data_IF_930411556492
#
_entry.id   IF_930411556492
#
_cell.length_a   1.000
_cell.length_b   1.000
_cell.length_c   1.000
_cell.angle_alpha   90.00
_cell.angle_beta   90.00
_cell.angle_gamma   90.00
#
_symmetry.space_group_name_H-M   'P 1'
#
loop_
_entity.id
_entity.type
_entity.pdbx_description
1 polymer ?
#
# COMPACT_ATOMS: atom_id res chain seq x y z
N UNK A 1 -9.45 -41.72 -16.17
CA UNK A 1 -9.79 -40.71 -15.76
C UNK A 1 -10.56 -40.80 -14.48
N UNK A 2 -10.21 -40.61 -12.94
CA UNK A 2 -11.18 -40.86 -12.28
C UNK A 2 -11.83 -39.34 -12.19
N UNK A 3 -12.74 -39.04 -12.77
CA UNK A 3 -13.95 -38.33 -12.41
C UNK A 3 -14.29 -37.85 -10.75
N UNK A 4 -13.48 -37.02 -10.08
CA UNK A 4 -13.10 -36.54 -9.22
C UNK A 4 -14.81 -35.56 -8.20
N UNK A 5 -15.24 -35.57 -9.00
CA UNK A 5 -16.59 -34.62 -8.47
C UNK A 5 -17.77 -35.41 -7.83
N UNK A 6 -17.60 -35.78 -6.54
CA UNK A 6 -18.62 -35.48 -5.68
C UNK A 6 -19.12 -34.30 -5.70
N UNK A 7 -20.64 -34.55 -5.55
CA UNK A 7 -21.52 -33.19 -5.29
C UNK A 7 -21.02 -32.77 -4.13
N UNK A 8 -20.54 -31.18 -3.97
CA UNK A 8 -19.82 -31.12 -2.41
C UNK A 8 -21.67 -31.14 -1.57
N UNK A 9 -21.18 -31.66 -0.47
CA UNK A 9 -22.58 -31.68 0.23
C UNK A 9 -23.20 -30.14 0.39
N UNK A 10 -24.43 -30.40 1.14
CA UNK A 10 -25.40 -29.15 1.02
C UNK A 10 -24.65 -28.89 2.62
N UNK A 11 -24.36 -29.43 3.93
CA UNK A 11 -23.78 -28.66 5.49
C UNK A 11 -22.33 -28.24 4.58
N UNK A 12 -21.72 -29.13 3.82
CA UNK A 12 -20.22 -28.00 3.47
C UNK A 12 -20.50 -26.72 2.87
N UNK A 13 -21.44 -26.44 1.84
CA UNK A 13 -21.90 -25.26 1.62
C UNK A 13 -22.19 -24.27 2.93
N UNK A 14 -23.41 -24.89 3.27
CA UNK A 14 -23.70 -23.65 4.48
C UNK A 14 -22.45 -23.45 5.63
N UNK A 15 -21.81 -24.26 5.94
CA UNK A 15 -20.44 -24.20 6.59
C UNK A 15 -19.73 -23.23 6.03
N UNK A 16 -19.18 -23.11 4.76
CA UNK A 16 -18.19 -22.32 3.84
C UNK A 16 -19.21 -21.12 3.23
N UNK A 17 -20.65 -20.97 3.76
CA UNK A 17 -21.41 -19.45 3.75
C UNK A 17 -21.34 -18.67 5.03
N UNK A 18 -21.52 -19.62 6.15
CA UNK A 18 -21.46 -19.12 7.73
C UNK A 18 -20.24 -18.50 8.01
N UNK A 19 -18.94 -19.44 7.65
CA UNK A 19 -17.90 -18.80 7.88
C UNK A 19 -17.02 -17.82 7.65
N UNK A 20 -17.30 -17.59 6.17
CA UNK A 20 -17.18 -15.95 5.12
C UNK A 20 -18.22 -15.15 5.80
N UNK A 21 -19.30 -15.48 6.01
CA UNK A 21 -20.27 -13.89 6.73
C UNK A 21 -19.35 -13.56 7.79
N UNK A 22 -19.19 -14.93 8.93
CA UNK A 22 -18.76 -14.55 10.38
C UNK A 22 -17.28 -13.60 10.01
N UNK A 23 -16.10 -14.03 9.37
CA UNK A 23 -15.19 -13.60 9.18
C UNK A 23 -15.33 -11.89 8.55
N UNK A 24 -16.68 -11.61 7.77
CA UNK A 24 -16.96 -10.27 7.34
C UNK A 24 -17.39 -9.40 8.53
N UNK A 25 -18.49 -10.08 8.89
CA UNK A 25 -19.20 -9.49 10.37
C UNK A 25 -17.80 -9.25 11.08
N UNK A 26 -16.96 -9.67 11.67
CA UNK A 26 -15.74 -9.43 12.43
C UNK A 26 -15.10 -8.79 12.07
N UNK A 27 -15.00 -8.59 10.73
CA UNK A 27 -13.33 -7.14 10.28
C UNK A 27 -14.63 -5.89 10.01
N UNK A 28 -15.86 -6.14 10.03
CA UNK A 28 -16.59 -4.77 10.20
C UNK A 28 -16.32 -4.33 11.94
N UNK A 29 -16.66 -5.55 12.68
CA UNK A 29 -16.19 -5.02 14.06
C UNK A 29 -15.51 -4.19 14.47
N UNK A 30 -14.30 -5.08 14.29
CA UNK A 30 -12.64 -4.18 14.73
C UNK A 30 -12.56 -3.29 14.08
N UNK A 31 -12.99 -2.54 12.64
CA UNK A 31 -12.75 -1.63 11.90
C UNK A 31 -13.67 -0.21 12.98
N UNK A 32 -15.01 -0.72 12.73
CA UNK A 32 -15.67 0.00 13.41
C UNK A 32 -14.79 0.53 15.14
N UNK A 33 -14.52 -0.80 15.84
CA UNK A 33 -13.83 0.17 16.92
C UNK A 33 -12.75 0.89 16.54
N UNK A 34 -12.08 0.81 16.15
CA UNK A 34 -10.72 1.46 15.26
C UNK A 34 -11.05 2.74 14.95
N UNK A 35 -12.63 3.13 14.33
CA UNK A 35 -12.68 4.50 13.60
C UNK A 35 -13.40 5.97 15.25
N UNK A 36 -14.11 4.39 15.84
CA UNK A 36 -14.51 4.90 17.27
C UNK A 36 -13.15 5.57 17.98
N UNK A 37 -12.17 4.96 18.36
CA UNK A 37 -10.92 5.50 18.95
C UNK A 37 -10.34 6.83 18.37
N UNK A 38 -10.13 6.49 17.08
CA UNK A 38 -9.96 7.63 15.92
C UNK A 38 -10.27 8.85 16.18
N UNK A 39 -11.99 8.81 15.89
CA UNK A 39 -13.15 9.53 16.72
C UNK A 39 -12.96 10.35 17.50
N UNK A 40 -12.56 9.43 18.50
CA UNK A 40 -12.72 10.12 19.73
C UNK A 40 -11.40 10.77 20.57
N UNK A 41 -10.25 10.62 19.96
CA UNK A 41 -8.92 11.26 20.00
C UNK A 41 -9.12 12.96 19.15
N UNK A 42 -10.31 13.18 18.60
CA UNK A 42 -10.07 14.49 17.93
C UNK A 42 -10.20 16.11 18.75
N UNK A 43 -10.05 16.24 18.54
CA UNK A 43 -10.11 18.05 19.29
C UNK A 43 -11.21 18.66 18.90
N UNK A 44 -11.59 17.91 17.72
CA UNK A 44 -12.36 18.58 17.38
C UNK A 44 -13.34 17.93 16.32
N UNK A 45 -14.79 17.72 17.13
CA UNK A 45 -15.75 16.74 16.81
C UNK A 45 -17.43 17.40 16.32
N UNK A 46 -16.88 17.08 14.65
CA UNK A 46 -18.08 17.57 13.96
C UNK A 46 -19.18 16.35 13.42
N UNK A 47 -20.06 16.66 13.29
CA UNK A 47 -21.23 15.42 13.12
C UNK A 47 -21.94 15.65 11.45
N UNK A 48 -21.79 14.79 11.06
CA UNK A 48 -22.92 14.32 9.47
C UNK A 48 -24.19 15.18 9.61
N UNK A 49 -24.59 15.42 8.52
CA UNK A 49 -25.81 15.99 8.27
C UNK A 49 -26.84 14.82 8.28
N UNK A 50 -28.26 15.07 8.80
CA UNK A 50 -28.63 13.43 8.51
C UNK A 50 -29.43 12.89 7.11
N UNK A 51 -29.53 14.07 6.19
CA UNK A 51 -29.59 13.53 4.85
C UNK A 51 -28.77 13.71 4.23
N UNK A 52 -27.24 13.82 4.34
CA UNK A 52 -26.43 13.04 4.08
C UNK A 52 -26.20 11.83 4.16
N UNK A 53 -26.29 11.81 5.87
CA UNK A 53 -25.55 9.86 6.43
C UNK A 53 -27.11 9.05 5.49
N UNK A 54 -28.01 9.74 5.06
CA UNK A 54 -29.39 8.89 4.83
C UNK A 54 -28.91 8.41 3.14
N UNK A 55 -28.35 9.25 2.32
CA UNK A 55 -27.83 9.53 0.88
C UNK A 55 -26.55 8.80 0.86
N UNK A 56 -25.69 8.16 2.23
CA UNK A 56 -24.77 7.54 2.42
C UNK A 56 -25.39 6.18 2.40
N UNK A 57 -25.78 6.03 3.12
CA UNK A 57 -26.75 4.47 3.82
C UNK A 57 -27.47 4.47 2.40
N UNK A 58 -28.29 4.81 1.68
CA UNK A 58 -28.82 4.58 0.69
C UNK A 58 -28.31 3.94 -0.75
N UNK A 59 -26.56 4.38 -0.89
CA UNK A 59 -25.56 4.41 -1.26
C UNK A 59 -25.18 2.97 -1.55
N UNK A 60 -24.56 2.42 -0.28
CA UNK A 60 -23.78 1.75 0.64
C UNK A 60 -24.44 0.26 1.04
N UNK A 61 -25.86 0.55 1.35
CA UNK A 61 -26.21 -0.24 2.09
C UNK A 61 -27.33 -1.51 1.09
N UNK A 62 -27.36 -2.69 1.60
CA UNK A 62 -28.50 -3.26 0.61
C UNK A 62 -27.92 -4.42 -0.40
N UNK A 63 -26.47 -3.73 -0.88
CA UNK A 63 -26.19 -4.56 -1.96
C UNK A 63 -24.61 -5.33 -1.34
N UNK A 64 -23.68 -4.09 -0.57
CA UNK A 64 -22.61 -4.80 -0.03
C UNK A 64 -23.12 -6.22 0.94
N UNK A 65 -21.46 -6.77 1.65
CA UNK A 65 -22.15 -7.64 2.78
C UNK A 65 -21.91 -6.88 3.70
N UNK A 66 -21.65 -5.34 3.85
CA UNK A 66 -21.38 -4.79 5.20
C UNK A 66 -22.95 -4.66 5.85
N UNK A 67 -23.05 -5.24 7.08
CA UNK A 67 -24.28 -5.17 7.66
C UNK A 67 -24.62 -3.79 8.11
N UNK A 68 -23.67 -2.93 8.95
CA UNK A 68 -24.23 -1.87 9.20
C UNK A 68 -23.12 -0.55 8.81
N UNK A 69 -23.40 0.63 8.69
CA UNK A 69 -22.34 2.23 8.25
C UNK A 69 -22.87 2.79 9.46
N UNK A 70 -21.97 3.05 11.01
CA UNK A 70 -21.74 3.65 11.82
C UNK A 70 -21.86 4.93 11.40
N UNK A 71 -22.51 5.88 11.99
CA UNK A 71 -22.21 7.33 11.11
C UNK A 71 -20.65 8.09 11.82
N UNK A 72 -20.41 7.37 13.10
CA UNK A 72 -18.71 7.67 13.31
C UNK A 72 -17.86 7.87 12.59
N UNK A 73 -17.92 6.64 10.96
CA UNK A 73 -16.72 6.86 10.42
C UNK A 73 -17.13 8.30 9.04
N UNK A 74 -18.23 8.84 9.08
CA UNK A 74 -18.45 9.64 8.57
C UNK A 74 -18.17 10.68 9.45
N UNK A 75 -18.26 10.99 10.56
CA UNK A 75 -17.92 11.95 11.43
C UNK A 75 -16.40 12.55 11.94
N UNK A 76 -15.96 11.48 11.49
CA UNK A 76 -14.59 11.22 11.44
C UNK A 76 -14.09 11.96 10.12
N UNK A 77 -14.42 11.87 9.11
CA UNK A 77 -13.84 12.79 7.85
C UNK A 77 -14.10 13.69 7.59
N UNK A 78 -15.79 14.25 8.45
CA UNK A 78 -16.51 15.58 8.20
C UNK A 78 -15.60 16.08 9.29
N UNK A 79 -14.74 15.90 10.53
CA UNK A 79 -14.21 16.15 11.27
C UNK A 79 -12.52 16.58 10.62
N UNK A 80 -11.91 15.80 10.40
CA UNK A 80 -10.83 15.78 9.97
C UNK A 80 -10.79 16.95 8.29
N UNK A 81 -11.72 16.59 7.43
CA UNK A 81 -11.64 17.60 6.16
C UNK A 81 -12.56 18.69 6.16
N UNK A 82 -13.03 18.82 6.72
CA UNK A 82 -14.57 20.09 6.72
C UNK A 82 -15.53 19.21 5.54
N UNK A 83 -15.67 18.19 4.88
CA UNK A 83 -16.05 18.01 4.06
C UNK A 83 -17.18 16.84 4.19
N UNK A 84 -18.62 17.10 3.56
CA UNK A 84 -19.61 15.78 3.79
C UNK A 84 -19.77 15.59 2.49
N UNK A 85 -19.69 13.83 2.37
CA UNK A 85 -20.11 13.44 0.52
C UNK A 85 -20.86 11.95 1.34
N UNK A 86 -21.31 12.13 0.54
CA UNK A 86 -22.26 10.46 0.89
C UNK A 86 -21.58 9.32 -0.01
N UNK A 87 -20.44 9.39 -1.07
CA UNK A 87 -19.98 8.53 -1.61
C UNK A 87 -18.50 8.40 -1.39
N UNK A 88 -18.32 8.76 -0.22
CA UNK A 88 -17.59 8.50 0.82
C UNK A 88 -17.49 6.50 0.99
N UNK A 89 -16.43 5.90 0.38
CA UNK A 89 -16.53 4.42 0.22
C UNK A 89 -16.57 4.32 2.09
N UNK A 90 -17.40 3.51 2.70
CA UNK A 90 -17.75 2.87 4.38
C UNK A 90 -16.30 1.74 3.60
N UNK A 91 -15.15 1.65 4.71
CA UNK A 91 -14.38 0.86 4.56
C UNK A 91 -14.74 -0.37 5.09
N UNK A 92 -15.78 -0.63 5.49
CA UNK A 92 -16.15 -2.24 5.71
C UNK A 92 -16.90 -2.71 4.24
N UNK A 93 -17.66 -1.78 3.48
CA UNK A 93 -17.70 -1.94 2.17
C UNK A 93 -16.46 -2.03 1.49
N UNK A 94 -15.54 -1.48 1.52
CA UNK A 94 -14.38 -1.30 0.73
C UNK A 94 -13.69 -2.75 0.67
N UNK A 95 -13.65 -3.15 2.04
CA UNK A 95 -12.75 -4.63 2.31
C UNK A 95 -13.50 -5.65 2.08
N UNK A 96 -14.87 -5.75 2.68
CA UNK A 96 -15.82 -6.90 2.43
C UNK A 96 -16.20 -6.83 1.11
N UNK A 97 -16.57 -5.97 -0.16
CA UNK A 97 -17.17 -5.93 -0.88
C UNK A 97 -16.70 -5.56 -2.25
N UNK A 98 -15.92 -4.32 -2.23
CA UNK A 98 -15.55 -3.79 -3.47
C UNK A 98 -14.21 -4.17 -3.60
N UNK A 99 -13.22 -4.53 -2.56
CA UNK A 99 -11.57 -4.82 -3.13
C UNK A 99 -11.62 -6.19 -3.74
N UNK A 100 -12.36 -7.53 -2.51
CA UNK A 100 -12.54 -8.81 -3.25
C UNK A 100 -13.66 -8.51 -4.47
N UNK A 101 -13.81 -7.95 -5.16
CA UNK A 101 -15.09 -7.84 -6.30
C UNK A 101 -14.15 -7.66 -7.49
N UNK A 102 -13.17 -6.22 -7.38
CA UNK A 102 -12.40 -5.53 -8.25
C UNK A 102 -11.29 -6.02 -8.66
N UNK A 103 -10.43 -6.51 -7.57
CA UNK A 103 -9.17 -7.23 -7.21
C UNK A 103 -9.37 -8.86 -7.30
N UNK A 104 -8.58 -9.50 -8.22
CA UNK A 104 -8.54 -10.92 -7.37
C UNK A 104 -6.78 -10.59 -6.37
N UNK A 105 -7.69 -11.47 -5.34
CA UNK A 105 -6.79 -11.33 -4.46
C UNK A 105 -5.76 -12.43 -4.33
N UNK A 106 -6.01 -13.43 -4.93
CA UNK A 106 -4.99 -14.48 -5.37
C UNK A 106 -4.38 -14.60 -5.64
N UNK A 107 -4.78 -13.79 -6.68
CA UNK A 107 -3.39 -13.24 -8.56
C UNK A 107 -2.71 -11.68 -7.89
N UNK A 108 -2.87 -11.15 -6.86
CA UNK A 108 -2.51 -10.03 -6.18
C UNK A 108 -1.23 -10.23 -5.39
N UNK A 109 -1.17 -11.71 -4.83
CA UNK A 109 0.36 -11.76 -4.16
C UNK A 109 1.80 -12.05 -5.16
N UNK A 110 0.94 -12.80 -6.48
CA UNK A 110 1.85 -13.29 -7.53
C UNK A 110 2.56 -11.73 -7.95
N UNK A 111 1.42 -10.61 -8.37
CA UNK A 111 2.13 -9.37 -9.25
C UNK A 111 2.83 -8.47 -7.38
N UNK A 112 2.22 -8.61 -6.39
CA UNK A 112 3.12 -7.71 -5.10
C UNK A 112 4.47 -8.32 -4.94
N UNK A 113 4.94 -9.48 -5.33
CA UNK A 113 5.90 -9.82 -5.22
C UNK A 113 7.73 -8.90 -5.94
N UNK A 114 7.95 -8.63 -4.45
CA UNK A 114 9.29 -7.48 -4.59
C UNK A 114 10.42 -8.03 -5.06
N UNK A 115 10.85 -7.55 -5.72
CA UNK A 115 12.24 -7.65 -6.70
C UNK A 115 12.35 -8.53 -8.18
N UNK A 116 11.14 -8.89 -8.53
CA UNK A 116 10.40 -9.55 -9.73
C UNK A 116 9.86 -8.38 -10.99
N UNK A 117 9.83 -7.16 -10.51
CA UNK A 117 8.72 -6.35 -11.25
C UNK A 117 9.33 -5.72 -12.41
N UNK A 118 10.84 -5.98 -12.40
CA UNK A 118 11.44 -5.54 -14.33
C UNK A 118 11.26 -6.66 -15.28
N UNK A 119 11.33 -8.10 -14.65
CA UNK A 119 10.96 -9.44 -15.22
C UNK A 119 8.91 -9.22 -15.58
N UNK A 120 8.52 -8.86 -14.55
CA UNK A 120 7.19 -8.94 -14.61
C UNK A 120 6.50 -7.87 -15.49
N UNK A 121 6.97 -6.93 -15.45
CA UNK A 121 6.03 -5.32 -15.74
C UNK A 121 6.89 -4.41 -17.14
N UNK A 122 8.61 -5.37 -17.50
CA UNK A 122 9.44 -4.67 -18.46
C UNK A 122 9.92 -3.04 -18.23
N UNK A 123 10.19 -2.84 -16.56
CA UNK A 123 10.43 -1.77 -16.17
C UNK A 123 11.90 -1.84 -15.60
N UNK A 124 12.94 -0.79 -15.54
CA UNK A 124 13.98 -0.68 -14.81
C UNK A 124 14.13 0.19 -13.63
N UNK A 125 12.75 0.52 -12.95
CA UNK A 125 12.48 1.11 -11.85
C UNK A 125 12.44 0.70 -10.56
N UNK A 126 12.80 -0.63 -10.46
CA UNK A 126 12.75 -0.81 -9.19
C UNK A 126 13.85 -1.29 -8.51
N UNK A 127 14.16 -0.73 -7.26
CA UNK A 127 15.59 -1.31 -6.75
C UNK A 127 16.23 -2.21 -7.13
N UNK A 128 17.54 -2.58 -7.73
CA UNK A 128 18.56 -3.28 -8.03
C UNK A 128 18.22 -4.63 -6.97
N UNK A 129 17.56 -5.73 -7.20
CA UNK A 129 17.42 -6.86 -6.43
C UNK A 129 19.20 -7.78 -7.23
N UNK A 130 20.31 -7.57 -5.74
CA UNK A 130 21.34 -7.89 -5.87
C UNK A 130 21.07 -9.61 -5.42
N UNK A 131 20.50 -9.85 -4.58
CA UNK A 131 20.17 -11.65 -4.33
C UNK A 131 18.77 -11.62 -4.47
N UNK A 132 18.45 -12.80 -4.75
CA UNK A 132 16.59 -12.79 -4.08
C UNK A 132 16.53 -15.00 -3.71
N UNK A 133 15.60 -14.84 -2.53
CA UNK A 133 15.51 -16.20 -2.17
C UNK A 133 13.68 -16.33 -2.49
N UNK A 134 13.41 -16.81 -3.45
CA UNK A 134 11.85 -17.00 -3.60
C UNK A 134 11.76 -18.60 -3.63
N UNK A 135 10.75 -18.88 -2.74
CA UNK A 135 10.48 -20.25 -2.01
C UNK A 135 11.60 -21.07 -2.22
N UNK A 136 12.82 -20.64 -1.15
CA UNK A 136 13.88 -21.51 -1.03
C UNK A 136 14.74 -21.29 -2.07
N UNK A 137 14.60 -21.04 -3.59
CA UNK A 137 15.48 -21.03 -4.98
C UNK A 137 15.80 -19.66 -4.71
N UNK A 138 17.25 -19.72 -5.34
CA UNK A 138 18.11 -18.33 -5.05
C UNK A 138 17.90 -17.86 -6.66
N UNK A 139 18.41 -16.57 -6.60
CA UNK A 139 18.52 -16.32 -8.12
C UNK A 139 19.23 -15.10 -7.72
N UNK A 140 20.25 -14.72 -8.68
CA UNK A 140 20.90 -13.32 -9.23
C UNK A 140 20.10 -12.20 -9.33
N UNK A 141 20.79 -11.17 -9.98
CA UNK A 141 19.87 -10.14 -10.18
C UNK A 141 19.43 -10.42 -11.52
N UNK A 142 19.74 -11.28 -12.49
CA UNK A 142 19.02 -11.20 -14.07
C UNK A 142 17.82 -12.05 -13.87
N UNK A 143 17.93 -13.19 -12.86
CA UNK A 143 16.94 -14.16 -12.41
C UNK A 143 17.46 -15.40 -12.84
N UNK A 144 18.64 -15.80 -12.76
CA UNK A 144 19.21 -16.74 -13.06
C UNK A 144 19.18 -17.63 -11.70
N UNK A 145 19.19 -18.92 -11.77
CA UNK A 145 19.13 -19.71 -10.20
C UNK A 145 20.55 -19.97 -10.24
N UNK A 146 20.85 -19.52 -8.72
CA UNK A 146 22.28 -19.29 -8.05
C UNK A 146 22.55 -20.80 -7.54
N UNK A 147 23.66 -21.69 -7.73
CA UNK A 147 23.93 -22.55 -7.32
C UNK A 147 24.75 -22.75 -5.66
N UNK A 148 25.46 -22.16 -5.56
CA UNK A 148 26.22 -21.86 -4.39
C UNK A 148 25.94 -20.24 -3.79
N UNK A 149 24.92 -20.23 -3.19
CA UNK A 149 23.86 -18.75 -2.72
C UNK A 149 24.85 -17.93 -1.49
N UNK A 150 25.97 -18.82 -1.01
CA UNK A 150 26.57 -17.76 0.20
C UNK A 150 27.92 -17.14 -0.34
N UNK A 151 28.28 -18.08 -1.18
CA UNK A 151 29.14 -17.31 -2.22
C UNK A 151 29.03 -16.36 -2.86
N UNK A 152 27.60 -16.29 -3.64
CA UNK A 152 27.08 -15.26 -4.46
C UNK A 152 27.10 -14.33 -3.86
N UNK A 153 26.07 -14.67 -2.44
CA UNK A 153 26.00 -13.39 -1.94
C UNK A 153 26.82 -12.33 -1.57
N UNK A 154 27.85 -13.03 -1.10
CA UNK A 154 28.67 -12.17 -0.68
C UNK A 154 29.71 -11.65 -1.70
N UNK A 155 29.93 -12.23 -2.63
CA UNK A 155 30.03 -11.36 -4.19
C UNK A 155 29.47 -10.35 -4.56
N UNK A 156 28.31 -10.03 -4.44
CA UNK A 156 27.67 -9.57 -4.78
C UNK A 156 27.26 -8.32 -4.00
N UNK A 157 28.36 -8.47 -2.79
CA UNK A 157 27.97 -7.37 -2.03
C UNK A 157 29.19 -6.61 -1.92
N UNK A 158 30.42 -7.01 -2.96
CA UNK A 158 31.56 -6.58 -2.66
C UNK A 158 31.45 -4.69 -2.83
N UNK A 159 31.04 -4.60 -3.93
CA UNK A 159 30.83 -3.01 -4.21
C UNK A 159 29.98 -2.52 -3.55
N UNK A 160 29.52 -2.90 -2.59
CA UNK A 160 28.18 -2.54 -2.13
C UNK A 160 28.95 -1.71 -0.97
N UNK A 161 28.22 -0.85 -0.25
CA UNK A 161 28.45 -0.07 0.89
C UNK A 161 27.09 0.19 1.74
N UNK A 162 26.12 0.10 0.77
CA UNK A 162 24.98 0.16 2.04
C UNK A 162 23.84 -0.79 1.18
N UNK A 163 23.26 -1.77 1.50
CA UNK A 163 22.05 -2.46 1.03
C UNK A 163 20.93 -2.57 2.16
N UNK A 164 19.64 -2.84 1.67
CA UNK A 164 18.53 -2.70 2.49
C UNK A 164 17.77 -4.57 2.11
N UNK A 165 17.58 -5.32 3.17
CA UNK A 165 16.83 -6.54 3.05
C UNK A 165 15.78 -6.79 3.53
N UNK A 166 14.81 -7.46 2.79
CA UNK A 166 13.26 -7.20 3.00
C UNK A 166 12.60 -8.25 2.54
N UNK A 167 10.92 -9.07 3.36
CA UNK A 167 10.60 -9.90 2.47
C UNK A 167 10.00 -9.80 1.23
N UNK A 168 10.28 -10.93 0.37
CA UNK A 168 9.43 -10.69 -0.82
C UNK A 168 7.87 -10.68 -1.16
N UNK A 169 7.45 -11.26 -0.47
CA UNK A 169 5.82 -11.27 -0.41
C UNK A 169 5.19 -11.25 1.00
N UNK A 170 3.80 -11.10 1.12
CA UNK A 170 3.36 -10.74 2.51
C UNK A 170 3.71 -10.25 3.37
N UNK A 171 4.42 -8.98 3.21
CA UNK A 171 4.68 -8.10 4.12
C UNK A 171 4.17 -6.62 4.31
N UNK A 172 3.29 -6.31 5.44
CA UNK A 172 2.64 -5.10 5.66
C UNK A 172 3.30 -4.14 6.62
N UNK A 173 3.54 -2.94 6.32
CA UNK A 173 3.91 -1.37 7.69
C UNK A 173 4.92 -2.06 7.42
N UNK A 174 5.82 -2.22 6.60
CA UNK A 174 7.68 -2.15 6.83
C UNK A 174 8.04 -3.02 7.62
N UNK A 175 7.14 -3.65 8.05
CA UNK A 175 8.05 -5.38 9.35
C UNK A 175 9.08 -5.81 8.47
N UNK A 176 9.97 -6.04 9.50
CA UNK A 176 11.26 -6.62 8.61
C UNK A 176 11.74 -6.78 7.28
N UNK A 177 11.87 -4.67 7.95
CA UNK A 177 13.22 -4.09 6.58
C UNK A 177 14.11 -4.05 7.34
N UNK A 178 15.52 -4.64 6.94
CA UNK A 178 16.66 -4.37 7.60
C UNK A 178 17.52 -3.57 6.46
N UNK A 179 18.18 -2.72 7.06
CA UNK A 179 18.94 -1.83 6.53
C UNK A 179 20.68 -1.84 6.93
N UNK A 180 20.84 -2.15 5.84
CA UNK A 180 22.74 -2.36 6.74
C UNK A 180 23.80 -1.61 6.02
N UNK A 181 25.02 -1.65 6.27
CA UNK A 181 25.73 -0.68 6.35
C UNK A 181 26.91 -0.91 6.65
N UNK A 182 28.33 -1.03 5.74
CA UNK A 182 29.70 -0.94 6.28
C UNK A 182 30.03 0.14 7.08
N UNK A 183 30.53 -0.51 7.94
CA UNK A 183 31.32 0.54 8.99
C UNK A 183 33.13 1.04 8.53
N UNK A 184 33.77 1.86 8.84
CA UNK A 184 35.59 1.78 8.30
C UNK A 184 36.30 1.01 8.52
N UNK A 185 35.75 -0.52 8.88
CA UNK A 185 36.65 -1.22 8.74
C UNK A 185 36.11 -2.51 7.18
N UNK A 186 34.98 -1.97 6.79
CA UNK A 186 34.18 -2.78 5.94
C UNK A 186 33.08 -3.88 6.65
N UNK A 187 33.23 -3.83 7.64
CA UNK A 187 32.36 -4.87 7.97
C UNK A 187 30.73 -3.99 8.19
N UNK A 188 29.58 -5.51 7.98
CA UNK A 188 28.37 -4.99 7.77
C UNK A 188 28.07 -4.89 9.12
N UNK A 189 27.07 -3.95 9.19
CA UNK A 189 26.52 -3.48 10.72
C UNK A 189 24.60 -3.08 10.06
N UNK A 190 23.76 -4.31 10.67
CA UNK A 190 22.70 -3.67 10.54
C UNK A 190 22.01 -2.52 11.83
N UNK A 191 21.42 -1.42 10.84
CA UNK A 191 21.03 -0.04 11.48
C UNK A 191 19.84 -0.08 12.41
N UNK A 192 18.85 -1.18 12.11
CA UNK A 192 17.69 -0.90 12.87
C UNK A 192 17.64 -2.21 13.21
N UNK A 193 18.22 -3.37 13.61
CA UNK A 193 17.73 -4.58 13.96
C UNK A 193 19.32 -4.72 14.63
N UNK A 194 19.24 -6.44 15.35
CA UNK A 194 20.43 -7.18 16.06
C UNK A 194 20.84 -7.95 14.76
N UNK A 195 20.75 -8.04 13.67
CA UNK A 195 21.07 -9.35 12.16
C UNK A 195 22.62 -8.80 11.69
N UNK A 196 22.48 -10.14 11.71
CA UNK A 196 24.12 -10.48 10.68
C UNK A 196 23.76 -10.97 9.63
N UNK A 197 24.59 -10.42 8.41
CA UNK A 197 24.69 -9.94 7.22
C UNK A 197 25.17 -11.56 6.33
N UNK A 198 24.52 -12.64 6.77
CA UNK A 198 24.97 -14.08 6.16
C UNK A 198 23.79 -14.92 5.58
N UNK A 199 23.88 -15.75 5.20
CA UNK A 199 22.79 -17.07 4.50
C UNK A 199 21.86 -17.09 5.30
N UNK A 200 22.68 -17.75 6.32
CA UNK A 200 22.00 -18.69 7.24
C UNK A 200 20.34 -17.71 8.24
N UNK A 201 21.45 -16.79 8.77
CA UNK A 201 20.47 -15.39 9.28
C UNK A 201 19.45 -14.99 8.61
N UNK A 202 20.07 -14.72 7.92
CA UNK A 202 18.63 -14.14 6.51
C UNK A 202 17.55 -15.27 6.78
N UNK A 203 17.83 -16.71 6.41
CA UNK A 203 17.03 -17.70 5.85
C UNK A 203 16.47 -17.89 7.56
N UNK A 204 16.90 -18.06 8.34
CA UNK A 204 16.40 -18.09 9.75
C UNK A 204 14.74 -17.05 10.08
N UNK A 205 15.42 -15.36 9.71
CA UNK A 205 14.43 -14.81 9.81
C UNK A 205 13.48 -14.40 9.67
N UNK A 206 13.81 -14.35 7.58
CA UNK A 206 12.64 -14.29 6.37
C UNK A 206 12.14 -15.71 6.43
N UNK A 207 12.74 -16.46 6.50
CA UNK A 207 12.48 -17.68 5.90
C UNK A 207 12.42 -17.88 4.27
N UNK A 208 12.20 -18.33 3.10
CA UNK A 208 12.14 -18.95 2.17
C UNK A 208 11.53 -17.91 0.88
N UNK A 209 11.46 -16.07 1.52
CA UNK A 209 10.74 -15.52 0.72
C UNK A 209 11.37 -14.04 1.24
N UNK A 210 12.59 -13.39 0.27
CA UNK A 210 12.88 -12.02 0.77
C UNK A 210 14.39 -12.03 -0.29
N UNK A 211 14.54 -10.52 -0.45
CA UNK A 211 14.99 -9.84 -1.42
C UNK A 211 15.99 -9.05 -0.69
N UNK A 212 17.50 -8.99 -0.88
CA UNK A 212 18.81 -7.92 -0.78
C UNK A 212 18.99 -7.12 -2.29
N UNK A 213 18.44 -5.99 -1.88
CA UNK A 213 18.47 -4.79 -2.84
C UNK A 213 19.17 -3.68 -3.05
N UNK A 214 19.96 -3.29 -3.45
CA UNK A 214 20.37 -1.89 -2.91
C UNK A 214 19.86 -0.80 -2.74
N UNK A 215 20.25 0.00 -1.40
CA UNK A 215 20.06 0.80 -1.19
C UNK A 215 19.34 2.18 -1.93
N UNK A 216 18.45 2.76 -2.17
CA UNK A 216 18.00 3.87 -3.28
C UNK A 216 17.94 4.71 -1.93
N UNK A 217 18.79 5.95 -2.90
CA UNK A 217 19.13 7.18 -2.24
C UNK A 217 17.90 7.68 -2.40
N UNK A 218 16.94 8.94 -1.88
CA UNK A 218 15.70 9.47 -2.52
C UNK A 218 16.62 10.87 -3.06
N UNK A 219 15.73 11.34 -4.04
CA UNK A 219 15.93 12.75 -4.48
C UNK A 219 16.31 13.93 -3.29
N UNK A 220 16.52 14.79 -3.55
CA UNK A 220 17.47 15.64 -2.12
C UNK A 220 15.50 16.31 -1.67
N UNK A 221 14.92 16.96 -3.12
CA UNK A 221 13.30 17.17 -2.60
C UNK A 221 12.20 16.75 -1.67
N UNK A 222 12.45 15.21 -1.43
CA UNK A 222 11.92 14.45 -0.41
C UNK A 222 12.65 14.06 0.83
N UNK A 223 13.72 14.22 0.52
CA UNK A 223 14.65 13.98 1.98
C UNK A 223 14.40 15.16 2.37
N UNK A 224 14.01 16.52 2.40
CA UNK A 224 14.00 16.88 3.04
C UNK A 224 12.56 16.63 4.59
N UNK A 225 11.63 16.50 3.67
CA UNK A 225 11.05 15.89 5.05
C UNK A 225 11.00 14.99 5.73
N UNK A 226 11.93 13.34 5.54
CA UNK A 226 12.77 12.67 6.04
C UNK A 226 13.87 12.13 5.78
N UNK A 227 14.99 12.51 5.89
CA UNK A 227 16.74 11.90 5.40
C UNK A 227 16.51 10.13 5.76
N UNK A 228 16.04 10.13 7.01
CA UNK A 228 16.21 8.87 7.26
C UNK A 228 15.41 7.23 6.77
N UNK A 229 14.14 7.78 6.31
CA UNK A 229 13.46 7.02 5.75
C UNK A 229 13.32 7.36 3.84
N UNK A 230 12.90 6.11 3.30
CA UNK A 230 12.42 6.41 1.62
C UNK A 230 11.09 7.00 1.84
N UNK A 231 10.79 8.15 1.68
CA UNK A 231 9.39 8.55 1.65
C UNK A 231 8.73 7.88 0.73
N UNK A 232 7.14 7.95 0.07
CA UNK A 232 6.89 7.33 -1.41
C UNK A 232 5.62 8.60 -1.44
N UNK A 233 5.36 8.48 -2.29
CA UNK A 233 4.26 8.62 -2.98
C UNK A 233 2.97 7.85 -3.37
N UNK A 234 2.63 7.55 -2.55
CA UNK A 234 1.11 6.58 -2.63
C UNK A 234 0.37 7.20 -3.94
N UNK A 235 0.21 6.41 -5.31
CA UNK A 235 0.16 6.81 -6.59
C UNK A 235 -1.53 5.35 -6.17
N UNK A 236 -2.92 6.07 -6.47
CA UNK A 236 -4.15 5.21 -6.37
C UNK A 236 -4.39 5.13 -8.01
N UNK A 237 -4.27 3.80 -8.66
CA UNK A 237 -4.53 3.36 -9.78
C UNK A 237 -5.87 2.62 -9.78
N UNK A 238 -6.68 2.99 -10.75
CA UNK A 238 -7.50 2.57 -10.90
C UNK A 238 -8.33 2.53 -12.22
N UNK A 239 -8.72 0.76 -12.75
CA UNK A 239 -8.94 0.56 -14.12
C UNK A 239 -10.33 0.56 -14.30
N UNK A 240 -10.66 1.36 -15.28
CA UNK A 240 -12.31 1.28 -15.32
C UNK A 240 -12.70 -0.02 -16.35
N UNK A 241 -13.57 -0.52 -16.07
CA UNK A 241 -14.13 -2.34 -16.95
C UNK A 241 -15.33 -1.27 -18.08
N UNK A 242 -15.10 -0.09 -18.06
CA UNK A 242 -16.05 0.33 -19.35
C UNK A 242 -14.73 0.38 -20.84
N UNK A 243 -13.93 0.76 -20.63
CA UNK A 243 -13.06 0.85 -21.65
C UNK A 243 -11.59 0.19 -21.01
N UNK A 244 -11.14 0.02 -20.16
CA UNK A 244 -10.03 -0.95 -19.46
C UNK A 244 -8.92 -0.20 -19.61
N UNK A 245 -8.79 0.59 -19.60
CA UNK A 245 -7.42 1.81 -19.27
C UNK A 245 -7.36 2.43 -17.74
N UNK A 246 -5.83 2.00 -17.62
CA UNK A 246 -5.72 2.66 -15.70
C UNK A 246 -5.63 3.77 -15.85
N UNK A 247 -5.67 4.52 -14.50
CA UNK A 247 -5.64 6.26 -14.80
C UNK A 247 -4.89 6.47 -13.32
N UNK A 248 -4.59 6.93 -12.85
CA UNK A 248 -4.16 7.91 -11.50
C UNK A 248 -5.04 8.14 -10.92
N UNK A 249 -5.68 8.37 -10.04
CA UNK A 249 -6.85 9.18 -9.09
C UNK A 249 -6.30 10.15 -8.30
N UNK A 250 -5.67 10.01 -7.38
CA UNK A 250 -4.78 10.54 -6.25
C UNK A 250 -3.59 10.04 -6.02
N UNK A 251 -3.00 10.89 -5.42
CA UNK A 251 -1.69 10.80 -4.54
C UNK A 251 -1.86 11.53 -2.75
N UNK A 252 -0.97 10.82 -2.37
CA UNK A 252 -0.89 10.75 -0.99
C UNK A 252 0.61 10.66 -0.82
N UNK A 253 1.31 11.37 -0.26
CA UNK A 253 2.57 11.64 -0.13
C UNK A 253 2.53 10.87 1.54
N UNK A 254 3.60 9.95 1.37
CA UNK A 254 3.95 9.05 2.81
C UNK A 254 5.37 9.03 3.59
N UNK A 255 5.08 9.76 4.90
CA UNK A 255 6.54 10.45 5.30
C UNK A 255 7.08 9.58 6.53
N UNK A 256 7.73 8.65 6.49
CA UNK A 256 8.27 8.14 8.32
C UNK A 256 8.62 8.78 9.15
N UNK A 257 8.23 8.55 9.64
CA UNK A 257 8.72 8.65 11.40
C UNK A 257 10.08 9.11 11.64
N UNK A 258 10.04 10.21 12.24
CA UNK A 258 11.88 10.60 12.41
C UNK A 258 12.71 9.63 12.77
N UNK A 259 14.42 9.22 12.46
CA UNK A 259 14.94 8.20 12.56
C UNK A 259 14.43 6.95 12.01
N UNK A 260 12.69 6.73 11.53
CA UNK A 260 12.59 5.52 10.86
C UNK A 260 13.25 5.22 9.69
N UNK A 261 13.28 4.24 9.34
CA UNK A 261 13.93 3.34 7.91
C UNK A 261 12.66 3.29 6.79
N UNK A 262 11.43 3.37 7.50
CA UNK A 262 10.22 2.82 7.20
C UNK A 262 9.19 3.95 7.26
N UNK A 263 8.05 4.27 5.87
CA UNK A 263 7.42 5.37 5.74
C UNK A 263 5.98 4.53 6.52
N UNK A 264 5.42 4.13 6.89
CA UNK A 264 4.71 4.01 7.52
C UNK A 264 3.81 4.66 8.53
N UNK A 265 2.22 5.02 8.92
CA UNK A 265 2.13 5.75 9.90
C UNK A 265 2.39 5.18 10.92
N UNK A 266 1.83 3.68 11.33
CA UNK A 266 1.60 3.01 12.25
C UNK A 266 3.42 2.90 13.04
N UNK A 267 4.82 3.53 11.90
CA UNK A 267 5.69 3.86 12.80
C UNK A 267 6.04 5.52 12.81
N UNK A 268 5.01 5.72 13.20
CA UNK A 268 4.92 7.92 13.19
C UNK A 268 5.17 8.21 12.07
N UNK A 269 4.67 7.73 10.84
CA UNK A 269 4.48 7.69 9.69
C UNK A 269 3.64 9.40 9.49
N UNK A 270 3.63 10.05 8.76
CA UNK A 270 2.47 11.21 8.21
C UNK A 270 2.03 11.51 7.17
N UNK A 271 0.46 11.11 6.37
CA UNK A 271 0.44 11.01 5.45
C UNK A 271 0.09 12.55 4.76
N UNK A 272 0.53 13.03 3.77
CA UNK A 272 0.03 14.34 3.19
C UNK A 272 -0.63 14.27 2.05
N UNK A 273 -1.51 15.60 1.89
CA UNK A 273 -2.21 15.30 0.41
C UNK A 273 -1.51 16.33 -0.91
N UNK A 274 -0.93 15.44 -1.81
CA UNK A 274 -0.61 16.21 -2.98
C UNK A 274 -1.73 16.12 -3.85
N UNK A 275 -2.20 17.35 -4.54
CA UNK A 275 -3.18 17.16 -5.82
C UNK A 275 -2.83 16.61 -6.73
N UNK A 276 -3.59 17.36 -7.96
CA UNK A 276 -3.44 16.59 -9.19
C UNK A 276 -2.36 17.56 -10.04
N UNK A 277 -1.93 18.82 -9.33
CA UNK A 277 -1.03 19.42 -10.13
C UNK A 277 0.24 19.40 -9.57
N UNK A 278 0.51 18.86 -8.53
CA UNK A 278 1.91 18.51 -7.93
C UNK A 278 1.61 19.22 -6.42
N UNK A 279 1.00 19.97 -6.19
CA UNK A 279 1.11 21.05 -5.39
C UNK A 279 1.09 20.09 -3.63
N UNK A 280 1.92 20.12 -2.68
CA UNK A 280 1.78 19.49 -1.60
C UNK A 280 0.79 20.77 -0.27
N UNK A 281 -0.43 19.76 -0.04
CA UNK A 281 -1.41 20.77 0.44
C UNK A 281 -1.26 21.08 2.05
N UNK A 282 -1.68 20.12 2.60
CA UNK A 282 -1.85 19.58 3.99
C UNK A 282 -1.47 18.07 4.65
N UNK A 283 -0.94 17.99 5.87
CA UNK A 283 -0.74 16.48 6.23
C UNK A 283 -1.84 16.15 7.89
N UNK A 284 -1.23 15.03 8.09
CA UNK A 284 -2.26 14.55 9.49
C UNK A 284 -1.15 13.79 10.14
N UNK A 285 -0.97 14.46 11.54
CA UNK A 285 0.41 13.91 12.51
C UNK A 285 -0.21 12.72 13.01
N UNK A 286 0.44 11.55 13.87
CA UNK A 286 -0.08 10.61 14.75
C UNK A 286 -1.53 11.08 15.81
N UNK A 287 -1.73 12.36 15.97
CA UNK A 287 -2.76 12.22 16.83
C UNK A 287 -4.10 13.29 15.72
N UNK A 288 -3.82 12.98 14.71
CA UNK A 288 -4.76 13.25 13.60
C UNK A 288 -4.90 15.11 13.69
N UNK A 289 -4.08 15.57 13.90
CA UNK A 289 -4.19 17.38 13.63
C UNK A 289 -3.73 17.48 12.34
N UNK A 290 -4.24 18.03 12.01
CA UNK A 290 -3.92 19.07 10.48
C UNK A 290 -2.67 19.69 10.82
N UNK A 291 -1.94 19.41 10.22
CA UNK A 291 -0.62 20.84 9.83
C UNK A 291 -0.51 21.17 8.09
N UNK A 292 0.10 22.67 8.27
CA UNK A 292 0.43 23.07 6.78
C UNK A 292 2.05 23.05 6.40
N UNK A 293 2.76 22.70 7.67
CA UNK A 293 4.34 22.73 7.55
C UNK A 293 4.99 21.62 8.32
N UNK A 294 6.03 21.29 7.47
CA UNK A 294 6.58 20.33 8.23
C UNK A 294 7.70 20.92 9.35
N UNK A 295 7.61 20.35 10.51
CA UNK A 295 8.43 20.44 11.46
C UNK A 295 9.81 20.27 11.57
N UNK A 296 10.66 20.71 10.52
CA UNK A 296 11.92 20.56 10.13
C UNK A 296 13.18 22.00 10.45
N UNK A 297 14.24 22.29 10.77
CA UNK A 297 14.90 23.15 11.49
C UNK A 297 15.54 23.85 10.56
N UNK A 298 15.45 24.53 9.99
CA UNK A 298 13.99 25.66 9.71
C UNK A 298 12.81 24.85 9.48
N UNK A 299 11.48 25.58 9.88
CA UNK A 299 10.32 24.69 9.53
C UNK A 299 9.98 25.21 8.07
N UNK A 300 9.24 24.23 7.20
CA UNK A 300 9.09 25.09 5.78
C UNK A 300 7.47 24.31 5.71
N UNK A 301 7.22 25.78 5.24
CA UNK A 301 5.64 25.97 4.87
C UNK A 301 5.41 24.90 3.76
N UNK A 302 4.32 24.21 3.08
CA UNK A 302 4.10 23.91 2.11
C UNK A 302 3.75 24.55 1.05
N UNK A 303 2.97 26.03 1.46
CA UNK A 303 3.16 26.86 0.52
C UNK A 303 4.37 27.43 -0.17
N UNK A 304 5.69 27.24 0.30
CA UNK A 304 7.10 27.47 -0.29
C UNK A 304 7.83 26.08 -0.83
N UNK A 305 6.97 25.04 -1.28
CA UNK A 305 7.94 23.87 -1.25
C UNK A 305 7.73 23.68 -3.08
N UNK A 306 6.71 25.24 -3.56
CA UNK A 306 6.51 24.25 -4.98
C UNK A 306 6.02 22.98 -5.59
N UNK A 307 6.14 23.11 -6.88
CA UNK A 307 5.74 21.61 -6.86
C UNK A 307 6.12 20.56 -6.77
N UNK A 308 5.74 19.09 -6.22
CA UNK A 308 6.57 18.03 -6.35
C UNK A 308 7.30 16.94 -7.73
N UNK A 309 8.68 17.29 -7.33
CA UNK A 309 9.24 16.92 -8.81
C UNK A 309 8.90 15.50 -9.55
N UNK A 310 8.94 15.10 -10.54
CA UNK A 310 8.61 14.17 -11.22
C UNK A 310 7.18 13.20 -11.07
N UNK A 311 6.37 13.81 -10.31
CA UNK A 311 4.96 12.95 -10.08
C UNK A 311 4.29 12.65 -11.60
N UNK A 312 4.70 13.37 -12.65
CA UNK A 312 3.92 12.65 -14.15
C UNK A 312 4.64 11.59 -14.48
N UNK A 313 6.19 11.68 -14.13
CA UNK A 313 6.89 10.60 -14.56
C UNK A 313 6.83 9.31 -13.72
N UNK A 314 6.14 9.26 -12.22
CA UNK A 314 5.55 8.12 -11.77
C UNK A 314 4.37 8.22 -12.07
N UNK A 315 3.71 8.80 -12.20
CA UNK A 315 2.06 8.85 -12.77
C UNK A 315 1.77 7.56 -13.97
N UNK A 316 3.59 8.00 -14.68
CA UNK A 316 3.32 7.58 -16.23
C UNK A 316 3.58 6.02 -16.28
N UNK A 317 4.39 6.05 -14.62
CA UNK A 317 5.33 4.52 -14.37
C UNK A 317 4.22 3.61 -13.85
N UNK A 318 3.24 4.71 -12.85
CA UNK A 318 2.10 3.42 -12.22
C UNK A 318 1.57 3.34 -13.57
N UNK A 319 0.84 3.92 -13.84
CA UNK A 319 0.23 3.58 -15.07
C UNK A 319 0.38 2.48 -15.99
N UNK A 320 1.91 2.34 -16.72
CA UNK A 320 2.46 1.45 -17.69
C UNK A 320 2.54 0.04 -16.45
N UNK A 321 2.90 -0.07 -15.21
CA UNK A 321 3.29 -1.04 -14.57
C UNK A 321 1.26 -2.26 -14.25
N UNK A 322 0.55 -0.42 -13.98
CA UNK A 322 -1.22 -0.89 -13.97
C UNK A 322 -1.80 -2.07 -15.09
N UNK A 323 -1.16 -1.82 -16.38
CA UNK A 323 -1.70 -2.10 -17.41
C UNK A 323 -1.00 -3.77 -17.63
N UNK A 324 -0.45 -4.02 -17.13
CA UNK A 324 0.47 -5.25 -16.66
C UNK A 324 0.08 -6.26 -16.00
N UNK A 325 -1.02 -5.92 -14.95
CA UNK A 325 -1.53 -6.17 -13.96
C UNK A 325 -3.27 -6.59 -13.92
N UNK A 326 -3.35 -7.10 -15.10
CA UNK A 326 -5.17 -6.83 -15.22
C UNK A 326 -5.93 -7.77 -14.32
N UNK A 327 -5.78 -8.25 -13.32
CA UNK A 327 -6.71 -8.98 -12.23
C UNK A 327 -6.78 -7.98 -11.42
N UNK A 328 -6.35 -7.02 -10.93
CA UNK A 328 -6.46 -6.19 -10.14
C UNK A 328 -6.76 -4.43 -10.99
N UNK A 329 -8.36 -4.35 -10.49
CA UNK A 329 -8.56 -3.00 -10.69
C UNK A 329 -8.48 -1.50 -10.36
N UNK A 330 -8.30 -2.10 -8.86
CA UNK A 330 -7.16 -1.08 -7.86
C UNK A 330 -5.98 -1.20 -7.75
N UNK A 331 -4.75 -0.34 -7.69
CA UNK A 331 -3.58 -0.89 -6.92
C UNK A 331 -3.14 0.89 -6.24
N UNK A 332 -2.82 0.21 -5.62
CA UNK A 332 -1.96 1.69 -4.96
C UNK A 332 -0.39 1.33 -4.75
N UNK A 333 0.31 2.60 -5.66
CA UNK A 333 1.60 2.00 -5.90
C UNK A 333 2.15 3.32 -4.90
N UNK A 334 3.48 2.61 -4.44
CA UNK A 334 4.52 3.66 -3.09
C UNK A 334 5.27 3.74 -4.44
N UNK A 335 6.02 5.16 -4.69
CA UNK A 335 6.49 5.31 -5.66
C UNK A 335 7.51 6.36 -5.15
N UNK A 336 8.72 6.97 -5.67
CA UNK A 336 9.61 8.07 -5.17
C UNK A 336 10.29 8.28 -6.54
N UNK A 337 11.45 9.72 -6.53
CA UNK A 337 12.60 9.77 -7.24
C UNK A 337 13.82 9.35 -6.25
N UNK A 338 14.28 8.79 -7.21
CA UNK A 338 16.05 8.59 -6.90
C UNK A 338 16.92 10.09 -6.80
N UNK A 339 18.16 9.84 -6.08
CA UNK A 339 18.97 10.95 -6.07
C UNK A 339 19.39 11.85 -7.24
N UNK A 340 19.09 10.53 -8.60
CA UNK A 340 19.37 11.26 -9.62
C UNK A 340 17.79 11.40 -10.83
N UNK A 341 17.14 11.49 -10.03
CA UNK A 341 15.52 12.25 -10.34
C UNK A 341 14.71 10.91 -11.65
N UNK A 342 15.16 9.76 -11.47
CA UNK A 342 14.37 8.10 -11.64
C UNK A 342 13.16 8.42 -11.24
N UNK A 343 11.86 7.81 -11.62
CA UNK A 343 11.07 7.20 -10.78
C UNK A 343 11.35 5.55 -10.67
N UNK A 344 10.61 5.32 -9.38
CA UNK A 344 11.32 4.16 -8.79
C UNK A 344 10.11 3.65 -8.02
N UNK A 345 9.72 2.51 -8.77
CA UNK A 345 8.69 1.58 -8.05
C UNK A 345 8.87 0.86 -6.55
N UNK A 346 8.63 0.99 -5.47
CA UNK A 346 9.13 0.17 -4.08
C UNK A 346 8.40 -0.94 -3.89
N UNK A 347 7.02 -0.52 -3.79
CA UNK A 347 5.92 -1.70 -3.62
C UNK A 347 4.53 -1.19 -4.35
N UNK A 348 4.00 -2.19 -4.93
CA UNK A 348 1.93 -2.69 -5.24
C UNK A 348 1.76 -3.40 -4.59
N UNK A 349 0.65 -2.29 -3.74
CA UNK A 349 -0.30 -2.28 -2.82
C UNK A 349 -1.77 -2.45 -3.49
N UNK A 350 -2.09 -4.23 -3.99
CA UNK A 350 -3.02 -4.43 -5.33
C UNK A 350 -3.84 -5.45 -4.26
N UNK A 351 -3.42 -5.92 -3.43
CA UNK A 351 -4.18 -6.96 -2.05
C UNK A 351 -4.94 -6.01 -1.35
N UNK A 352 -4.29 -5.10 -1.10
CA UNK A 352 -5.20 -3.81 -0.19
C UNK A 352 -4.97 -2.51 -0.79
N UNK A 353 -5.00 -1.23 -1.77
CA UNK A 353 -4.70 0.18 -1.31
C UNK A 353 -5.02 0.44 -0.84
N UNK A 354 -5.42 0.09 0.45
CA UNK A 354 -6.46 1.39 1.36
C UNK A 354 -7.24 2.50 0.55
N UNK A 355 -8.03 3.08 1.96
CA UNK A 355 -8.99 4.17 1.37
C UNK A 355 -8.29 5.33 1.89
N UNK A 356 -6.95 5.77 2.25
CA UNK A 356 -6.74 6.65 3.05
C UNK A 356 -7.32 8.30 2.30
N UNK A 357 -6.97 8.11 1.40
CA UNK A 357 -7.39 9.30 0.59
C UNK A 357 -8.65 9.98 1.16
N UNK A 358 -9.10 9.68 1.55
CA UNK A 358 -11.01 9.74 2.29
C UNK A 358 -10.91 10.94 3.62
N UNK A 359 -9.68 10.95 4.23
CA UNK A 359 -9.71 11.55 5.52
C UNK A 359 -9.04 12.96 5.11
N UNK A 360 -8.88 13.07 3.45
CA UNK A 360 -8.66 14.49 3.12
C UNK A 360 -9.99 15.14 2.37
N UNK A 361 -11.26 14.51 2.84
CA UNK A 361 -12.39 14.70 2.18
C UNK A 361 -12.47 14.42 0.77
N UNK A 362 -11.34 13.56 -0.17
CA UNK A 362 -11.30 12.93 -1.47
C UNK A 362 -12.19 12.14 -1.40
N UNK A 363 -13.34 11.54 -1.78
CA UNK A 363 -14.17 10.10 -1.97
C UNK A 363 -12.91 9.08 -3.15
N UNK A 364 -12.52 8.14 -2.33
CA UNK A 364 -11.96 7.21 -3.29
C UNK A 364 -12.04 6.94 -4.26
N UNK A 365 -12.92 6.46 -5.14
CA UNK A 365 -13.41 6.55 -6.51
C UNK A 365 -13.77 7.73 -7.27
N UNK A 366 -14.13 8.86 -6.50
CA UNK A 366 -14.78 9.87 -6.77
C UNK A 366 -15.95 9.88 -7.92
N UNK A 367 -15.88 10.17 -9.38
CA UNK A 367 -16.38 10.20 -10.38
C UNK A 367 -17.00 8.79 -10.80
N UNK A 368 -16.08 7.59 -10.69
CA UNK A 368 -16.17 6.52 -10.78
C UNK A 368 -16.73 5.82 -9.62
N UNK A 369 -17.24 6.35 -8.68
CA UNK A 369 -18.13 5.52 -7.86
C UNK A 369 -19.39 5.03 -8.22
N UNK A 370 -20.37 5.61 -8.66
CA UNK A 370 -21.43 4.61 -9.51
C UNK A 370 -20.91 3.69 -10.60
N UNK A 371 -19.95 3.58 -11.15
CA UNK A 371 -19.43 2.60 -12.01
C UNK A 371 -18.81 1.71 -11.56
N UNK A 372 -18.35 1.93 -9.80
CA UNK A 372 -17.83 0.53 -8.90
C UNK A 372 -19.00 0.02 -8.42
N UNK A 373 -20.04 0.30 -8.15
CA UNK A 373 -20.84 0.09 -7.23
C UNK A 373 -21.48 -1.14 -8.73
N UNK A 374 -21.89 -0.42 -9.63
CA UNK A 374 -22.49 -1.14 -10.71
C UNK A 374 -21.65 -2.46 -11.00
N UNK A 375 -20.34 -2.54 -11.36
CA UNK A 375 -19.51 -3.52 -11.35
C UNK A 375 -19.43 -4.44 -10.03
N UNK A 376 -19.63 -4.18 -8.99
CA UNK A 376 -19.74 -4.73 -7.73
C UNK A 376 -21.18 -5.31 -7.72
N UNK A 377 -22.10 -5.12 -8.06
CA UNK A 377 -23.54 -5.62 -8.26
C UNK A 377 -23.61 -6.65 -9.20
N UNK A 378 -22.89 -6.45 -10.28
CA UNK A 378 -22.80 -7.75 -11.16
C UNK A 378 -21.88 -8.84 -11.53
N UNK A 379 -20.73 -8.48 -10.43
CA UNK A 379 -19.90 -9.38 -10.49
C UNK A 379 -19.27 -10.05 -8.87
N UNK A 380 -19.32 -11.64 -8.96
CA UNK A 380 -18.55 -11.92 -7.90
C UNK A 380 -17.48 -11.72 -7.25
N UNK A 381 -17.18 -12.24 -6.29
CA UNK A 381 -15.80 -11.86 -5.57
C UNK A 381 -14.77 -12.41 -5.99
N UNK A 382 -13.67 -12.45 -5.97
CA UNK A 382 -12.53 -13.28 -6.17
C UNK A 382 -11.39 -13.22 -5.41
N UNK A 383 -11.93 -13.97 -3.92
CA UNK A 383 -11.52 -13.64 -2.80
C UNK A 383 -10.82 -15.81 -2.11
N UNK A 384 -10.00 -15.20 -1.42
CA UNK A 384 -9.20 -16.47 -0.53
C UNK A 384 -10.68 -17.37 0.13
N UNK A 385 -11.73 -16.72 0.46
CA UNK A 385 -12.53 -17.38 0.91
C UNK A 385 -13.70 -18.19 0.07
N UNK A 386 -13.37 -17.81 -1.42
CA UNK A 386 -14.10 -18.70 -2.63
C UNK A 386 -15.41 -19.16 -1.87
N UNK A 387 -16.63 -18.45 -1.82
CA UNK A 387 -18.02 -19.15 -1.30
C UNK A 387 -18.92 -18.91 -2.98
#
# INVERSE_FOLDING_TARGET
>A
MVNLSKPVSLAYKVTRTLASKLFYLRRDLEINEEFREDYSKLEKKLRVDNEVLRQHRKMWLGWSESFRLPRTEMDLYYSLSGVQRPDFVPIGVYFNTINATINNRLMAWGYAQKGNYARMFDIDNEPLSLFRNLNGIFYDFKGHPVKEPEQFLNESLKEQQKILVKPAVDSSGGKKIAVFERDRNGKWQCLNDELDLNLSVLQRFYGNNYVVQEYVEQHPFYSRFNPSSFNTIRLYVYRSPKDEKPRVMHSVMRIGGKGSVVDNVKAGGMPVYIDSDGIVRYGFNSQMKRFLSFPLEPEVKFSELGKAPGLDDMKALAVKVAEKVPYNRLIAFDTNLDKNGKPRVIELNNYDAGIAIQIFGIPLFGDYTEEVIEYCKSHKKEDILRV
#
